data_IF_609089489572
#
_entry.id   IF_609089489572
#
_cell.length_a   1.000
_cell.length_b   1.000
_cell.length_c   1.000
_cell.angle_alpha   90.00
_cell.angle_beta   90.00
_cell.angle_gamma   90.00
#
_symmetry.space_group_name_H-M   'P 1'
#
loop_
_entity.id
_entity.type
_entity.pdbx_description
1 polymer ?
#
# COMPACT_ATOMS: atom_id res chain seq x y z
N UNK A 1 1.69 -14.34 -8.88
CA UNK A 1 1.65 -13.64 -7.73
C UNK A 1 1.40 -14.81 -7.08
N UNK A 2 2.34 -14.94 -6.06
CA UNK A 2 2.03 -15.99 -4.71
C UNK A 2 2.22 -14.95 -3.45
N UNK A 3 1.59 -15.40 -2.68
CA UNK A 3 2.15 -14.90 -0.61
C UNK A 3 0.82 -13.76 -0.66
N UNK A 4 0.22 -13.21 -1.44
CA UNK A 4 -1.03 -11.97 -0.78
C UNK A 4 -1.16 -12.31 0.61
N UNK A 5 -2.07 -13.61 0.71
CA UNK A 5 -2.33 -13.31 2.02
C UNK A 5 -1.22 -13.89 3.01
N UNK A 6 -0.25 -14.34 3.14
CA UNK A 6 0.83 -14.45 3.93
C UNK A 6 1.46 -13.02 4.52
N UNK A 7 1.52 -12.24 3.61
CA UNK A 7 2.28 -10.67 3.54
C UNK A 7 1.29 -10.04 4.67
N UNK A 8 -0.07 -9.92 4.34
CA UNK A 8 -0.89 -9.58 5.10
C UNK A 8 -1.00 -9.76 6.15
N UNK A 9 -1.35 -11.62 6.67
CA UNK A 9 -0.87 -11.87 7.81
C UNK A 9 -0.19 -11.95 8.23
N UNK A 10 1.51 -11.49 7.93
CA UNK A 10 2.60 -10.77 8.67
C UNK A 10 2.27 -9.77 9.05
N UNK A 11 1.89 -8.45 8.30
CA UNK A 11 1.59 -7.23 8.61
C UNK A 11 0.79 -7.35 9.68
N UNK A 12 -0.33 -7.82 9.55
CA UNK A 12 -1.97 -7.72 10.77
C UNK A 12 -1.41 -8.50 11.94
N UNK A 13 -0.10 -9.05 11.52
CA UNK A 13 0.67 -10.09 13.08
C UNK A 13 1.35 -8.68 14.39
N UNK A 14 1.96 -8.06 13.47
CA UNK A 14 3.10 -7.60 13.81
C UNK A 14 2.69 -6.21 15.48
N UNK A 15 1.90 -5.59 15.03
CA UNK A 15 1.77 -4.95 16.81
C UNK A 15 0.80 -6.56 17.69
N UNK A 16 -0.07 -6.91 17.13
CA UNK A 16 -1.31 -7.97 18.41
C UNK A 16 -0.23 -8.74 18.97
N UNK A 17 0.84 -9.86 17.96
CA UNK A 17 1.32 -10.62 18.40
C UNK A 17 2.90 -10.59 18.50
N UNK A 18 3.33 -9.60 18.17
CA UNK A 18 4.77 -9.60 17.79
C UNK A 18 5.51 -8.52 19.02
N UNK A 19 4.02 -7.40 19.01
CA UNK A 19 4.56 -5.91 19.79
C UNK A 19 5.53 -5.24 19.20
N UNK A 20 5.28 -5.53 17.92
CA UNK A 20 5.97 -4.14 16.82
C UNK A 20 5.14 -3.97 16.02
N UNK A 21 5.37 -1.85 15.97
CA UNK A 21 4.77 -1.27 15.12
C UNK A 21 5.05 -1.40 13.84
N UNK A 22 4.16 -1.72 12.90
CA UNK A 22 4.62 -0.93 11.49
C UNK A 22 5.18 -0.13 11.15
N UNK A 23 5.87 -0.24 9.95
CA UNK A 23 6.51 0.82 9.53
C UNK A 23 6.43 1.03 8.24
N UNK A 24 6.44 2.07 7.35
CA UNK A 24 6.12 2.79 6.03
C UNK A 24 6.75 1.65 5.62
N UNK A 25 7.79 0.97 5.61
CA UNK A 25 8.31 0.14 4.83
C UNK A 25 7.79 -1.39 4.89
N UNK A 26 7.21 -1.21 5.70
CA UNK A 26 5.77 -2.73 5.75
C UNK A 26 4.72 -2.17 4.80
N UNK A 27 4.14 -0.99 5.58
CA UNK A 27 3.31 -1.13 4.57
C UNK A 27 3.24 -0.72 2.78
N UNK A 28 4.47 -0.01 2.39
CA UNK A 28 4.49 -0.01 0.79
C UNK A 28 5.01 -1.37 0.30
N UNK A 29 5.79 -2.79 1.16
CA UNK A 29 5.63 -3.60 0.47
C UNK A 29 4.40 -4.54 0.50
N UNK A 30 3.63 -4.33 1.42
CA UNK A 30 2.09 -4.87 1.36
C UNK A 30 1.07 -4.12 0.26
N UNK A 31 1.42 -2.85 -0.16
CA UNK A 31 0.60 -2.17 -0.84
C UNK A 31 1.74 -2.92 -2.56
N UNK A 32 2.40 -3.15 -2.53
CA UNK A 32 3.17 -3.26 -3.83
C UNK A 32 2.90 -4.84 -3.94
N UNK A 33 2.50 -5.79 -2.91
CA UNK A 33 1.69 -7.20 -2.75
C UNK A 33 0.61 -7.21 -3.62
N UNK A 34 -0.18 -6.37 -3.35
CA UNK A 34 -1.30 -5.86 -3.39
C UNK A 34 -1.33 -5.72 -4.80
N UNK A 35 -0.67 -4.33 -4.80
CA UNK A 35 -0.49 -3.93 -6.54
C UNK A 35 -0.05 -4.72 -7.54
N UNK A 36 0.42 -5.70 -7.02
CA UNK A 36 1.13 -6.87 -8.78
C UNK A 36 -0.02 -7.88 -8.37
N UNK A 37 -0.59 -8.34 -7.53
CA UNK A 37 -2.06 -9.23 -7.44
C UNK A 37 -3.30 -8.44 -8.05
N UNK A 38 -3.01 -7.07 -8.70
CA UNK A 38 -4.63 -6.45 -9.17
C UNK A 38 -5.44 -5.73 -8.32
N UNK A 39 -5.04 -5.96 -7.29
CA UNK A 39 -5.94 -5.93 -6.03
C UNK A 39 -5.80 -4.16 -5.55
N UNK A 40 -6.03 -3.48 -6.31
CA UNK A 40 -5.41 -1.83 -6.24
C UNK A 40 -6.95 -1.14 -5.09
N UNK A 41 -7.96 -1.59 -5.18
CA UNK A 41 -8.57 -1.31 -4.28
C UNK A 41 -8.41 -1.59 -2.77
N UNK A 42 -7.98 -2.63 -2.60
CA UNK A 42 -7.52 -3.41 -1.07
C UNK A 42 -6.14 -2.73 -0.88
N UNK A 43 -5.00 -2.33 -1.98
CA UNK A 43 -3.75 -1.48 -1.22
C UNK A 43 -4.93 0.14 -1.45
N UNK A 44 -5.42 0.77 -1.55
CA UNK A 44 -6.30 1.80 -1.00
C UNK A 44 -6.80 1.67 0.04
N UNK A 45 -7.41 0.79 0.83
CA UNK A 45 -8.29 0.16 1.55
C UNK A 45 -6.48 0.39 2.70
N UNK A 46 -5.90 -0.44 2.36
CA UNK A 46 -4.42 -0.42 3.36
C UNK A 46 -4.26 0.60 3.47
N UNK A 47 -4.22 1.53 2.58
CA UNK A 47 -3.34 3.20 2.65
C UNK A 47 -3.94 3.64 4.17
N UNK A 48 -5.39 3.93 3.22
CA UNK A 48 -6.38 4.76 4.25
C UNK A 48 -6.34 4.19 5.63
N UNK A 49 -6.58 3.01 6.41
CA UNK A 49 -6.40 2.49 7.40
C UNK A 49 -4.97 2.58 8.36
N UNK A 50 -3.80 3.07 7.54
CA UNK A 50 -2.70 3.15 8.04
C UNK A 50 -3.00 4.14 9.67
N UNK A 51 -2.31 3.98 10.66
CA UNK A 51 -2.55 4.66 11.54
C UNK A 51 -1.46 6.55 11.54
N UNK A 52 -0.84 6.08 10.52
CA UNK A 52 -0.12 7.67 10.43
C UNK A 52 -0.36 7.99 9.06
N UNK A 53 -0.13 9.25 8.50
CA UNK A 53 -0.06 9.49 7.11
C UNK A 53 0.58 9.01 6.33
N UNK A 54 0.53 7.88 4.94
CA UNK A 54 1.22 7.91 3.99
C UNK A 54 2.50 9.05 3.65
N UNK A 55 3.59 8.43 4.07
CA UNK A 55 4.82 8.68 2.89
C UNK A 55 4.76 8.96 1.60
N UNK A 56 5.46 9.94 1.11
CA UNK A 56 6.26 9.75 -0.79
C UNK A 56 6.25 8.17 -1.08
N UNK A 57 7.38 7.48 -0.42
CA UNK A 57 7.41 6.41 -0.78
C UNK A 57 6.27 5.24 -1.27
N UNK A 58 5.21 4.98 0.01
CA UNK A 58 4.00 4.38 0.07
C UNK A 58 3.10 5.07 -1.01
N UNK A 59 2.93 6.18 -1.22
CA UNK A 59 2.38 6.62 -2.25
C UNK A 59 2.79 6.67 -3.42
N UNK A 60 4.00 6.35 -4.21
CA UNK A 60 4.73 6.47 -5.23
C UNK A 60 4.53 4.88 -5.77
N UNK A 61 4.82 3.59 -4.46
CA UNK A 61 4.43 2.21 -4.73
C UNK A 61 3.14 2.17 -5.16
N UNK A 62 2.27 3.08 -4.86
CA UNK A 62 0.65 2.52 -4.82
C UNK A 62 0.09 3.39 -6.54
N UNK A 63 0.75 4.63 -6.56
CA UNK A 63 0.87 4.78 -8.20
C UNK A 63 1.25 4.38 -9.13
N UNK A 64 2.39 3.75 -8.75
CA UNK A 64 3.18 2.48 -9.44
C UNK A 64 1.87 1.25 -9.83
N UNK A 65 1.18 0.83 -8.89
CA UNK A 65 0.52 -0.16 -8.64
C UNK A 65 -0.96 0.22 -9.80
N UNK A 66 -1.48 1.19 -9.40
CA UNK A 66 -2.27 1.93 -9.90
C UNK A 66 -2.39 2.00 -11.27
N UNK A 67 -0.69 2.09 -12.17
CA UNK A 67 -0.43 2.35 -13.61
C UNK A 67 -0.49 1.01 -14.20
N UNK A 68 0.29 0.16 -13.27
CA UNK A 68 0.33 -0.91 -13.89
C UNK A 68 -1.18 -2.08 -13.97
N UNK A 69 -1.99 -1.51 -13.29
CA UNK A 69 -3.27 -1.88 -13.77
C UNK A 69 -4.29 -1.41 -14.51
N UNK A 70 -3.85 -0.48 -14.88
CA UNK A 70 -4.71 0.69 -15.61
C UNK A 70 -6.23 1.58 -14.94
N UNK A 71 -5.76 1.32 -13.50
CA UNK A 71 -6.39 2.04 -13.01
C UNK A 71 -5.85 3.94 -12.66
N UNK A 72 -6.53 4.50 -14.03
CA UNK A 72 -5.70 5.84 -14.23
C UNK A 72 -5.96 7.05 -13.86
N UNK A 73 -7.68 6.88 -13.43
CA UNK A 73 -8.57 8.08 -12.25
C UNK A 73 -7.78 8.03 -10.91
N UNK A 74 -7.28 7.16 -10.77
CA UNK A 74 -6.78 6.64 -9.21
C UNK A 74 -5.63 6.96 -9.16
N UNK A 75 -4.62 6.81 -10.47
CA UNK A 75 -3.40 7.36 -10.59
C UNK A 75 -3.21 8.76 -10.72
N UNK A 76 -3.67 9.27 -11.26
CA UNK A 76 -4.48 10.98 -11.56
C UNK A 76 -4.10 11.50 -10.29
N UNK A 77 -5.38 11.06 -9.09
CA UNK A 77 -5.97 11.53 -8.08
C UNK A 77 -4.38 11.68 -6.72
N UNK A 78 -3.52 10.61 -7.05
CA UNK A 78 -2.12 9.99 -6.28
C UNK A 78 -0.92 10.84 -6.63
N UNK A 79 -1.27 11.32 -7.96
CA UNK A 79 0.26 11.73 -8.41
C UNK A 79 -0.01 13.47 -8.24
N UNK A 80 -1.17 13.99 -8.41
CA UNK A 80 -1.76 15.40 -7.79
C UNK A 80 -1.55 15.28 -6.54
N UNK A 81 -1.98 14.69 -5.79
CA UNK A 81 -1.25 14.62 -4.39
C UNK A 81 0.27 14.78 -3.71
N UNK A 82 0.82 13.51 -4.67
CA UNK A 82 2.00 13.77 -4.47
C UNK A 82 2.89 15.18 -5.13
N UNK A 83 2.41 15.97 -5.94
CA UNK A 83 2.81 17.05 -6.34
C UNK A 83 2.30 18.11 -5.26
N UNK A 84 1.53 18.07 -4.51
CA UNK A 84 1.06 19.18 -3.42
C UNK A 84 1.64 18.99 -2.11
N UNK A 85 2.44 18.10 -2.29
CA UNK A 85 2.77 17.90 -0.28
C UNK A 85 4.11 18.37 -0.39
#
# INVERSE_FOLDING_TARGET
>A
TGLVQEGLGLLNSMEPVYKIQPRMEHYAAAVDLLGRAGLVNKAKDLIESMPLKPDPMVLKTFLGACRACGEMEMATQVANHLLEM
#
